data_IF_247605654020
#
_entry.id   IF_247605654020
#
_cell.length_a   1.000
_cell.length_b   1.000
_cell.length_c   1.000
_cell.angle_alpha   90.00
_cell.angle_beta   90.00
_cell.angle_gamma   90.00
#
_symmetry.space_group_name_H-M   'P 1'
#
loop_
_entity.id
_entity.type
_entity.pdbx_description
1 polymer ?
#
# COMPACT_ATOMS: atom_id res chain seq x y z
N UNK A 1 -5.86 -13.10 7.92
CA UNK A 1 -7.42 -13.23 8.20
C UNK A 1 -7.91 -14.97 9.19
N UNK A 2 -8.44 -14.22 9.67
CA UNK A 2 -8.96 -15.39 10.94
C UNK A 2 -9.84 -16.23 10.15
N UNK A 3 -10.09 -17.85 11.07
CA UNK A 3 -11.01 -18.50 10.28
C UNK A 3 -12.54 -18.33 10.30
N UNK A 4 -13.18 -17.23 10.87
CA UNK A 4 -14.61 -16.29 10.91
C UNK A 4 -14.16 -15.26 9.96
N UNK A 5 -12.88 -14.99 8.99
CA UNK A 5 -13.36 -14.36 7.88
C UNK A 5 -12.87 -14.94 6.70
N UNK A 6 -13.40 -15.95 6.66
CA UNK A 6 -13.38 -17.03 5.18
C UNK A 6 -14.58 -16.96 4.89
N UNK A 7 -15.68 -17.23 5.51
CA UNK A 7 -17.00 -16.89 4.68
C UNK A 7 -17.26 -15.38 4.41
N UNK A 8 -16.38 -14.67 4.36
CA UNK A 8 -16.33 -12.94 4.06
C UNK A 8 -15.29 -12.58 3.06
N UNK A 9 -14.49 -13.40 2.87
CA UNK A 9 -13.32 -13.02 2.30
C UNK A 9 -13.60 -12.35 0.89
N UNK A 10 -14.22 -12.14 0.43
CA UNK A 10 -14.72 -11.71 -1.08
C UNK A 10 -15.27 -10.20 -0.36
N UNK A 11 -16.14 -10.49 -0.35
CA UNK A 11 -16.51 -9.33 0.24
C UNK A 11 -16.15 -8.00 1.28
N UNK A 12 -15.44 -8.54 2.08
CA UNK A 12 -14.50 -7.91 3.24
C UNK A 12 -13.51 -7.53 2.69
N UNK A 13 -12.49 -8.32 2.46
CA UNK A 13 -10.94 -8.28 2.07
C UNK A 13 -10.50 -8.24 0.44
N UNK A 14 -11.04 -9.02 -0.20
CA UNK A 14 -10.30 -8.80 -1.86
C UNK A 14 -11.04 -7.94 -2.45
N UNK A 15 -12.52 -7.55 -2.34
CA UNK A 15 -13.00 -6.30 -3.44
C UNK A 15 -12.72 -4.97 -2.61
N UNK A 16 -12.08 -4.91 -1.83
CA UNK A 16 -11.99 -3.88 -0.69
C UNK A 16 -11.02 -3.36 -0.93
N UNK A 17 -9.74 -4.57 -1.01
CA UNK A 17 -8.35 -4.48 -1.78
C UNK A 17 -8.87 -3.56 -3.26
N UNK A 18 -9.14 -4.36 -4.16
CA UNK A 18 -9.50 -4.52 -5.52
C UNK A 18 -9.77 -2.72 -5.88
N UNK A 19 -10.72 -2.48 -4.93
CA UNK A 19 -11.30 -0.69 -5.76
C UNK A 19 -10.09 0.28 -5.55
N UNK A 20 -9.01 0.05 -4.45
CA UNK A 20 -7.89 0.74 -4.07
C UNK A 20 -7.37 0.79 -5.99
N UNK A 21 -7.22 0.20 -6.62
CA UNK A 21 -6.92 0.53 -8.22
C UNK A 21 -7.35 1.69 -8.72
N UNK A 22 -8.71 2.32 -8.51
CA UNK A 22 -9.23 3.39 -8.77
C UNK A 22 -8.03 4.27 -8.49
N UNK A 23 -7.47 4.67 -7.51
CA UNK A 23 -6.25 5.69 -6.98
C UNK A 23 -4.75 5.73 -7.79
N UNK A 24 -4.53 4.36 -8.49
CA UNK A 24 -3.34 3.76 -8.71
C UNK A 24 -3.15 4.30 -10.44
N UNK A 25 -2.37 5.30 -11.50
CA UNK A 25 -2.44 5.22 -12.64
C UNK A 25 -1.83 3.92 -13.08
N UNK A 26 -1.84 4.23 -14.51
CA UNK A 26 -1.22 3.64 -15.48
C UNK A 26 0.02 3.36 -15.27
N UNK A 27 0.96 2.22 -15.12
CA UNK A 27 2.21 1.63 -15.26
C UNK A 27 3.08 2.24 -14.01
N UNK A 28 2.22 2.87 -13.06
CA UNK A 28 2.73 2.75 -11.56
C UNK A 28 3.97 1.77 -11.24
N UNK A 29 4.71 2.35 -10.50
CA UNK A 29 5.37 1.49 -9.06
C UNK A 29 4.76 1.79 -8.07
N UNK A 30 4.42 -0.04 -7.45
CA UNK A 30 3.89 0.07 -5.85
C UNK A 30 4.31 -1.03 -5.18
N UNK A 31 4.71 -0.51 -3.91
CA UNK A 31 4.73 -1.27 -2.93
C UNK A 31 4.04 -1.82 -1.74
N UNK A 32 3.71 -2.62 -1.51
CA UNK A 32 2.90 -3.00 -0.76
C UNK A 32 3.41 -3.19 0.93
N UNK A 33 3.77 -2.44 2.07
CA UNK A 33 4.33 -2.83 2.58
C UNK A 33 3.51 -3.62 4.05
N UNK A 34 4.16 -4.56 4.90
CA UNK A 34 3.67 -5.93 5.81
C UNK A 34 2.65 -6.53 4.62
N UNK A 35 3.02 -6.88 3.89
CA UNK A 35 1.76 -7.69 2.69
C UNK A 35 1.02 -8.80 3.49
N UNK A 36 1.86 -9.48 4.37
CA UNK A 36 1.02 -10.57 4.77
C UNK A 36 0.71 -11.53 4.43
N UNK A 37 -0.84 -11.25 4.34
CA UNK A 37 -1.46 -12.26 3.02
C UNK A 37 -2.13 -11.83 1.88
N UNK A 38 -1.08 -11.01 1.61
CA UNK A 38 -1.09 -10.55 -0.14
C UNK A 38 -2.11 -9.33 -0.20
N UNK A 39 -2.36 -9.07 0.87
CA UNK A 39 -4.05 -8.08 0.65
C UNK A 39 -2.96 -6.26 1.05
N UNK A 40 -3.45 -5.61 -0.25
CA UNK A 40 -4.09 -4.98 -0.70
C UNK A 40 -2.94 -6.11 -2.15
N UNK A 41 -1.96 -5.86 -1.80
CA UNK A 41 -0.83 -6.46 -2.54
C UNK A 41 -1.37 -7.30 -3.44
N UNK A 42 -1.18 -8.62 -3.81
CA UNK A 42 -1.54 -9.74 -4.25
C UNK A 42 -2.73 -9.40 -5.52
N UNK A 43 -4.01 -8.55 -4.85
CA UNK A 43 -4.92 -8.11 -5.16
C UNK A 43 -5.21 -7.34 -6.78
N UNK A 44 -4.38 -6.38 -6.20
CA UNK A 44 -3.98 -5.34 -7.42
C UNK A 44 -3.09 -5.34 -8.26
N UNK A 45 -1.71 -6.52 -8.05
CA UNK A 45 -0.77 -7.20 -9.32
C UNK A 45 -1.85 -8.19 -9.89
N UNK A 46 -2.87 -8.84 -9.29
CA UNK A 46 -3.78 -9.89 -10.10
C UNK A 46 -4.42 -9.00 -11.53
N UNK A 47 -5.53 -7.99 -10.51
CA UNK A 47 -6.39 -6.84 -11.41
C UNK A 47 -5.46 -5.89 -12.68
N UNK A 48 -4.35 -5.67 -12.24
CA UNK A 48 -3.33 -4.74 -12.77
C UNK A 48 -2.12 -4.98 -13.59
N UNK A 49 -2.51 -6.18 -14.51
CA UNK A 49 -0.84 -6.70 -15.20
C UNK A 49 -0.20 -4.99 -15.76
N UNK A 50 -0.78 -4.32 -15.96
CA UNK A 50 0.14 -2.81 -15.87
C UNK A 50 1.12 -2.53 -15.24
N UNK A 51 0.37 -2.62 -13.84
CA UNK A 51 1.64 -1.59 -12.88
C UNK A 51 3.14 -2.70 -12.37
N UNK A 52 3.97 -2.47 -11.86
CA UNK A 52 4.99 -3.03 -11.00
C UNK A 52 4.73 -3.43 -9.38
N UNK A 53 4.11 -4.37 -9.22
CA UNK A 53 3.97 -4.28 -7.89
C UNK A 53 5.23 -5.22 -7.04
N UNK A 54 5.79 -4.41 -6.05
CA UNK A 54 6.67 -5.29 -4.77
C UNK A 54 5.81 -5.52 -3.23
N UNK A 55 5.77 -6.92 -3.27
CA UNK A 55 5.23 -6.84 -2.07
C UNK A 55 6.27 -7.49 -0.72
N UNK A 56 6.24 -6.15 0.15
CA UNK A 56 7.45 -5.86 1.28
C UNK A 56 6.68 -7.00 2.64
N UNK A 57 8.07 -8.10 3.04
CA UNK A 57 7.39 -8.43 4.04
C UNK A 57 8.16 -9.26 4.70
N UNK A 58 8.42 -8.51 5.98
CA UNK A 58 9.50 -9.37 6.65
C UNK A 58 9.66 -10.47 7.23
N UNK A 59 8.58 -11.23 7.53
CA UNK A 59 8.49 -12.78 7.84
C UNK A 59 8.52 -13.82 6.88
N UNK A 60 9.60 -14.68 6.60
CA UNK A 60 10.27 -15.92 6.29
C UNK A 60 8.75 -16.41 5.84
N UNK A 61 7.95 -16.99 6.37
CA UNK A 61 7.07 -17.54 6.52
C UNK A 61 6.25 -17.21 5.66
N UNK A 62 5.36 -15.81 5.75
CA UNK A 62 4.94 -15.15 4.68
C UNK A 62 5.20 -14.46 3.27
N UNK A 63 6.69 -14.70 2.89
CA UNK A 63 7.48 -14.45 1.79
C UNK A 63 7.04 -15.74 1.10
N UNK A 64 7.39 -16.98 2.09
CA UNK A 64 7.18 -18.45 1.51
C UNK A 64 6.19 -18.27 1.16
N UNK A 65 5.08 -18.37 1.47
CA UNK A 65 3.25 -18.35 0.59
C UNK A 65 3.39 -17.10 0.05
N UNK A 66 3.61 -15.90 0.18
CA UNK A 66 3.25 -15.16 -1.11
C UNK A 66 4.57 -15.57 -2.58
N UNK A 67 5.44 -16.06 -2.36
CA UNK A 67 6.38 -16.60 -3.72
C UNK A 67 5.21 -17.43 -4.44
N UNK A 68 4.94 -18.48 -3.52
CA UNK A 68 3.82 -19.42 -3.85
C UNK A 68 2.56 -19.23 -4.72
N UNK A 69 2.18 -18.07 -4.01
CA UNK A 69 0.91 -17.25 -4.60
C UNK A 69 1.29 -16.62 -5.80
N UNK A 70 2.08 -15.99 -5.60
CA UNK A 70 2.42 -15.21 -7.26
C UNK A 70 2.85 -16.04 -8.13
N UNK A 71 3.56 -17.27 -7.39
CA UNK A 71 3.87 -18.61 -8.80
C UNK A 71 2.49 -19.33 -9.52
N UNK A 72 2.07 -19.19 -8.36
CA UNK A 72 0.41 -20.15 -8.68
C UNK A 72 -0.58 -19.52 -9.28
N UNK A 73 -0.56 -17.97 -9.33
CA UNK A 73 -1.32 -17.19 -10.13
C UNK A 73 -1.03 -16.71 -11.10
N UNK A 74 0.63 -17.10 -11.59
CA UNK A 74 1.30 -16.90 -13.03
C UNK A 74 1.47 -15.07 -13.29
N UNK A 75 1.78 -14.51 -12.01
CA UNK A 75 1.80 -13.01 -11.88
C UNK A 75 3.51 -12.79 -12.24
N UNK A 76 3.44 -12.21 -13.44
CA UNK A 76 4.75 -11.60 -13.98
C UNK A 76 5.26 -10.15 -13.55
N UNK A 77 4.30 -9.34 -12.99
CA UNK A 77 4.58 -8.07 -12.78
C UNK A 77 4.31 -7.78 -10.89
N UNK A 78 4.91 -8.91 -10.51
CA UNK A 78 4.49 -9.20 -8.79
C UNK A 78 6.22 -9.43 -8.47
N UNK A 79 7.03 -9.44 -7.16
CA UNK A 79 8.02 -9.18 -6.74
C UNK A 79 7.82 -9.27 -5.20
N UNK A 80 8.24 -10.27 -4.98
CA UNK A 80 8.07 -10.71 -3.44
C UNK A 80 9.69 -10.35 -3.22
N UNK A 81 9.71 -9.12 -1.62
CA UNK A 81 10.74 -8.78 -1.00
C UNK A 81 11.01 -9.28 0.61
N UNK A 82 11.67 -10.22 0.67
CA UNK A 82 12.10 -10.19 2.06
C UNK A 82 12.53 -8.71 2.59
N UNK A 83 12.10 -7.80 3.92
CA UNK A 83 12.97 -7.35 4.71
C UNK A 83 11.71 -6.47 4.92
N UNK A 84 12.21 -5.30 6.30
CA UNK A 84 11.22 -4.49 7.02
C UNK A 84 11.78 -2.85 5.59
N UNK A 85 9.70 -1.96 6.11
CA UNK A 85 10.43 -0.80 5.13
C UNK A 85 11.49 -0.11 5.46
N UNK A 86 12.11 -0.11 6.58
CA UNK A 86 13.00 1.11 7.33
C UNK A 86 14.20 0.67 6.11
N UNK A 87 14.85 -1.18 6.10
CA UNK A 87 15.87 -0.69 5.92
C UNK A 87 16.08 -0.67 4.43
N UNK A 88 14.45 -0.82 3.22
CA UNK A 88 14.68 0.10 2.06
C UNK A 88 14.94 1.11 1.77
N UNK A 89 15.15 1.83 2.83
CA UNK A 89 15.12 3.12 2.50
C UNK A 89 16.38 3.59 2.18
N UNK A 90 16.07 4.35 0.95
CA UNK A 90 17.76 4.90 0.36
C UNK A 90 17.76 3.91 -0.88
N UNK A 91 17.56 2.79 -0.96
CA UNK A 91 17.61 2.07 -1.94
C UNK A 91 16.09 1.35 -2.81
N UNK A 92 15.25 1.47 -2.41
CA UNK A 92 13.79 1.28 -3.04
C UNK A 92 13.29 2.69 -2.75
N UNK A 93 12.76 3.10 -4.33
CA UNK A 93 11.78 4.10 -4.41
C UNK A 93 10.50 3.86 -5.21
N UNK A 94 9.05 4.40 -5.14
CA UNK A 94 8.19 4.35 -5.82
C UNK A 94 6.97 5.37 -6.09
N UNK A 95 6.18 5.02 -6.90
CA UNK A 95 5.23 6.13 -6.86
C UNK A 95 3.89 6.06 -6.03
N UNK A 96 3.99 5.03 -5.58
CA UNK A 96 3.02 4.68 -4.77
C UNK A 96 3.24 3.29 -3.19
N UNK A 97 2.59 3.89 -2.38
CA UNK A 97 2.99 2.53 -1.02
C UNK A 97 1.24 2.54 -0.57
N UNK A 98 0.99 0.73 -0.46
CA UNK A 98 -0.03 0.49 -0.35
C UNK A 98 0.23 -0.10 1.27
N UNK A 99 -0.61 0.12 2.20
CA UNK A 99 -0.35 -0.87 3.52
C UNK A 99 -1.92 -1.19 4.08
N UNK A 100 -2.44 -1.79 5.22
CA UNK A 100 -3.37 -2.42 5.10
C UNK A 100 -3.39 -2.96 6.68
N UNK A 101 -4.09 -2.43 7.67
CA UNK A 101 -3.93 -3.07 9.23
C UNK A 101 -2.60 -3.49 9.91
N UNK A 102 -1.25 -2.53 9.09
CA UNK A 102 0.00 -2.69 9.74
C UNK A 102 0.42 -1.97 10.55
N UNK A 103 0.31 -0.77 11.29
CA UNK A 103 0.23 -0.14 12.03
C UNK A 103 -0.73 1.20 12.07
N UNK A 104 -0.36 2.18 13.64
CA UNK A 104 -1.06 3.23 13.43
C UNK A 104 -0.34 4.38 12.35
N UNK A 105 -1.25 5.01 11.97
CA UNK A 105 -1.06 6.16 10.40
C UNK A 105 0.42 6.63 10.87
N UNK A 106 1.00 7.52 11.56
CA UNK A 106 2.26 8.09 11.85
C UNK A 106 3.19 7.47 11.64
N UNK A 107 2.93 6.03 12.30
CA UNK A 107 4.13 4.79 12.30
C UNK A 107 4.24 4.49 10.71
N UNK A 108 2.65 4.13 10.15
CA UNK A 108 2.97 3.87 8.75
C UNK A 108 3.56 4.83 8.08
N UNK A 109 3.45 6.05 8.26
CA UNK A 109 4.04 7.18 7.24
C UNK A 109 5.48 7.55 7.90
N UNK A 110 6.39 7.04 8.68
CA UNK A 110 7.62 6.98 8.64
C UNK A 110 8.43 6.02 8.13
N UNK A 111 8.05 4.72 8.14
CA UNK A 111 8.11 3.83 6.90
C UNK A 111 7.81 3.95 5.48
N UNK A 112 6.84 4.56 5.50
CA UNK A 112 6.11 4.53 3.76
C UNK A 112 6.85 6.02 2.76
N UNK A 113 6.84 7.03 3.26
CA UNK A 113 6.84 8.25 3.24
C UNK A 113 8.52 8.43 2.17
N UNK A 114 9.55 7.62 2.94
CA UNK A 114 10.65 7.72 2.28
C UNK A 114 11.04 6.60 1.24
N UNK A 115 10.12 6.18 1.18
CA UNK A 115 10.05 5.27 -0.26
C UNK A 115 9.44 5.70 -1.24
N UNK A 116 8.75 7.05 -0.80
CA UNK A 116 7.92 7.71 -1.95
C UNK A 116 9.07 8.79 -3.09
N UNK A 117 8.81 8.57 -4.54
CA UNK A 117 9.05 9.62 -5.09
C UNK A 117 8.37 10.69 -5.01
N UNK A 118 8.56 12.05 -5.40
CA UNK A 118 7.97 13.48 -5.70
C UNK A 118 6.69 13.18 -6.21
N UNK A 119 6.02 13.54 -5.67
CA UNK A 119 4.13 13.47 -6.13
C UNK A 119 3.51 11.87 -5.85
N UNK A 120 4.32 10.99 -5.02
CA UNK A 120 3.89 9.48 -4.93
C UNK A 120 3.11 9.39 -3.82
N UNK A 121 2.43 8.80 -3.52
CA UNK A 121 1.25 8.83 -2.26
C UNK A 121 1.32 7.23 -1.85
N UNK A 122 1.11 7.23 -0.40
CA UNK A 122 0.96 6.50 0.52
C UNK A 122 -0.63 6.49 0.51
N UNK A 123 -1.01 5.11 0.34
CA UNK A 123 -2.48 4.99 0.18
C UNK A 123 -3.25 3.65 1.57
N UNK A 124 -3.02 4.44 2.54
CA UNK A 124 -3.70 3.60 3.37
C UNK A 124 -5.02 2.94 3.40
N UNK A 125 -4.95 1.76 3.52
CA UNK A 125 -6.69 0.99 4.07
C UNK A 125 -7.06 1.19 4.88
N UNK A 126 -7.97 1.96 5.55
CA UNK A 126 -8.07 2.19 6.81
C UNK A 126 -9.81 2.11 7.02
N UNK A 127 -10.09 1.59 8.58
CA UNK A 127 -11.55 1.82 9.23
C UNK A 127 -12.22 3.20 9.11
N UNK A 128 -13.34 2.91 10.01
CA UNK A 128 -14.29 4.21 10.36
C UNK A 128 -13.59 5.21 10.70
N UNK A 129 -12.66 4.81 11.41
CA UNK A 129 -11.69 6.36 12.35
C UNK A 129 -10.77 6.79 11.81
N UNK A 130 -10.52 7.01 10.21
CA UNK A 130 -9.42 6.95 9.38
C UNK A 130 -9.31 8.84 9.28
N UNK A 131 -10.55 9.58 9.60
CA UNK A 131 -10.59 10.85 9.98
C UNK A 131 -9.85 11.30 11.08
N UNK A 132 -10.33 10.57 12.06
CA UNK A 132 -9.51 10.96 13.50
C UNK A 132 -8.33 10.67 13.86
N UNK A 133 -8.05 9.63 13.24
CA UNK A 133 -6.55 8.83 13.04
C UNK A 133 -5.62 9.67 11.99
N UNK A 134 -5.76 10.33 11.42
CA UNK A 134 -5.72 11.77 10.62
C UNK A 134 -5.23 12.64 11.10
N UNK A 135 -6.17 13.15 11.89
CA UNK A 135 -6.22 14.09 12.37
C UNK A 135 -5.38 14.39 13.59
N UNK A 136 -4.90 12.96 13.86
CA UNK A 136 -4.51 12.61 15.48
C UNK A 136 -2.91 12.60 14.76
N UNK A 137 -2.58 12.13 13.20
CA UNK A 137 -1.13 11.71 12.66
C UNK A 137 -0.54 12.54 12.11
N UNK A 138 -1.57 14.06 12.24
CA UNK A 138 -1.14 15.39 10.94
C UNK A 138 0.22 15.85 10.81
N UNK A 139 -0.04 16.27 12.56
CA UNK A 139 1.42 16.84 12.68
C UNK A 139 2.76 16.09 12.75
N UNK A 140 2.62 15.20 13.09
CA UNK A 140 3.98 13.85 12.53
C UNK A 140 4.00 13.80 11.23
N UNK A 141 2.67 13.42 10.64
CA UNK A 141 3.26 13.20 9.03
C UNK A 141 3.91 14.20 8.47
N UNK A 142 3.31 15.50 8.59
CA UNK A 142 3.91 16.98 8.12
C UNK A 142 5.25 17.00 8.13
N UNK A 143 5.97 16.65 9.38
CA UNK A 143 7.60 16.48 9.94
C UNK A 143 7.99 16.05 9.12
N UNK A 144 7.19 14.82 8.83
CA UNK A 144 8.16 13.12 7.86
C UNK A 144 8.71 13.91 6.53
N UNK A 145 7.51 14.57 5.81
CA UNK A 145 7.80 15.13 4.75
C UNK A 145 7.00 16.04 4.09
N UNK A 146 7.11 17.33 3.79
CA UNK A 146 6.26 17.80 3.35
C UNK A 146 4.89 17.53 2.69
N UNK A 147 3.73 17.47 2.15
CA UNK A 147 2.84 16.88 1.39
C UNK A 147 1.61 17.08 2.24
N UNK A 148 0.42 16.67 1.37
CA UNK A 148 -1.19 16.86 1.30
C UNK A 148 -1.77 15.61 1.89
N UNK A 149 -2.79 15.73 2.74
CA UNK A 149 -3.28 14.47 3.47
C UNK A 149 -4.88 14.50 3.18
N UNK A 150 -5.70 13.31 2.75
CA UNK A 150 -7.35 13.50 2.84
C UNK A 150 -7.36 11.89 3.24
N UNK A 151 -8.26 11.86 3.22
CA UNK A 151 -9.74 10.65 3.40
C UNK A 151 -10.52 10.43 2.20
N UNK A 152 -10.11 9.26 1.25
CA UNK A 152 -10.73 9.17 0.46
C UNK A 152 -11.98 7.92 0.11
N UNK A 153 -12.99 7.94 0.04
CA UNK A 153 -13.70 7.01 -0.07
C UNK A 153 -13.77 6.12 -1.92
N UNK A 154 -13.54 5.13 -1.94
CA UNK A 154 -13.35 4.13 -3.17
C UNK A 154 -14.33 3.27 -3.25
N UNK A 155 -14.72 2.40 -4.84
CA UNK A 155 -15.30 1.27 -4.66
C UNK A 155 -16.68 1.83 -4.20
N UNK A 156 -17.58 3.56 -4.45
CA UNK A 156 -18.67 3.38 -4.41
C UNK A 156 -19.59 2.94 -5.61
N UNK A 157 -20.50 2.09 -5.08
CA UNK A 157 -21.74 1.58 -6.13
C UNK A 157 -20.77 -0.10 -5.88
N UNK A 158 -19.43 -0.66 -5.88
CA UNK A 158 -19.09 -1.51 -5.98
C UNK A 158 -18.99 -2.51 -4.86
N UNK A 159 -18.79 -1.86 -3.86
CA UNK A 159 -18.93 -2.33 -2.34
C UNK A 159 -19.50 -1.49 -1.54
N UNK A 160 -19.79 -1.99 -0.64
CA UNK A 160 -21.00 -1.46 0.42
C UNK A 160 -20.50 -1.93 2.30
N UNK A 161 -19.99 -1.30 2.93
CA UNK A 161 -19.44 0.12 2.87
C UNK A 161 -18.38 0.59 1.73
N UNK A 162 -18.21 1.65 1.33
CA UNK A 162 -17.52 2.64 0.14
C UNK A 162 -15.93 2.21 0.93
N UNK A 163 -14.35 1.93 0.56
CA UNK A 163 -13.46 1.46 1.25
C UNK A 163 -12.74 3.46 1.57
N UNK A 164 -12.36 3.11 2.43
CA UNK A 164 -11.82 4.11 2.82
C UNK A 164 -10.55 4.13 3.34
N UNK A 165 -9.89 5.04 2.61
CA UNK A 165 -8.26 5.10 2.12
C UNK A 165 -7.93 6.52 3.14
N UNK A 166 -7.00 6.17 3.59
CA UNK A 166 -6.16 7.51 3.87
C UNK A 166 -4.59 7.77 2.82
N UNK A 167 -4.98 9.08 2.62
CA UNK A 167 -3.85 9.37 1.05
C UNK A 167 -2.74 10.17 1.93
N UNK A 168 -1.80 9.92 1.71
CA UNK A 168 -0.69 10.96 2.08
C UNK A 168 0.22 11.13 0.64
N UNK A 169 0.08 12.44 -0.03
CA UNK A 169 0.78 12.65 -1.30
C UNK A 169 2.17 13.38 -0.66
N UNK A 170 3.36 13.59 -1.14
CA UNK A 170 4.45 13.86 -0.96
C UNK A 170 4.53 14.65 -1.97
N UNK A 171 5.08 15.89 -1.94
CA UNK A 171 5.05 17.36 -2.72
C UNK A 171 6.43 17.80 -2.65
N UNK A 172 7.70 17.10 -1.82
CA UNK A 172 9.17 17.48 -2.32
C UNK A 172 10.09 16.41 -2.35
N UNK A 173 10.77 16.65 -3.00
CA UNK A 173 11.99 16.09 -3.51
C UNK A 173 12.52 15.41 -2.15
N UNK A 174 12.66 14.15 -1.88
CA UNK A 174 13.05 13.07 -0.59
C UNK A 174 13.91 12.26 -1.10
N UNK A 175 13.70 11.55 -2.19
CA UNK A 175 14.22 10.75 -3.16
C UNK A 175 15.71 10.87 -4.09
N UNK A 176 16.78 10.30 -4.51
CA UNK A 176 17.40 10.66 -5.23
C UNK A 176 17.03 11.47 -6.43
N UNK A 177 18.25 12.25 -6.86
CA UNK A 177 17.50 12.50 -8.23
C UNK A 177 17.34 12.15 -9.40
N UNK A 178 16.22 12.38 -10.17
CA UNK A 178 15.76 11.40 -10.88
C UNK A 178 17.14 11.04 -12.03
N UNK A 179 17.60 9.77 -11.97
CA UNK A 179 18.19 9.65 -12.92
C UNK A 179 18.17 9.86 -14.39
N UNK A 180 18.68 11.31 -14.88
CA UNK A 180 18.76 11.20 -16.18
C UNK A 180 19.36 10.39 -16.62
N UNK A 181 18.13 9.88 -17.75
CA UNK A 181 18.32 9.27 -19.20
C UNK A 181 19.31 8.98 -20.23
#
# INVERSE_FOLDING_TARGET
IGPREVPRLWERHLINCAVVEELIPEGAEVVDIGSGAGLPGLVLGLLRPDIRMILLEPLLRRTVFLDEAVRTLGLTNVEVRRGRAEEAHGELYTDFVTARAVAPLARLAGWSLPLLRKDGSLLALKGEQAEAELAEAREDVSKLRPGVSDVIRVGRGKVDPATTVVRVTVTSDGGPPASGG
#
